data_IF_486804474234
#
_entry.id   IF_486804474234
#
_cell.length_a   1.000
_cell.length_b   1.000
_cell.length_c   1.000
_cell.angle_alpha   90.00
_cell.angle_beta   90.00
_cell.angle_gamma   90.00
#
_symmetry.space_group_name_H-M   'P 1'
#
loop_
_entity.id
_entity.type
_entity.pdbx_description
1 polymer ?
#
# COMPACT_ATOMS: atom_id res chain seq x y z
N UNK A 1 -11.67 7.10 -6.80
CA UNK A 1 -10.91 6.28 -6.64
C UNK A 1 -11.48 4.80 -6.07
N UNK A 2 -11.22 3.91 -6.43
CA UNK A 2 -11.52 2.43 -5.69
C UNK A 2 -10.42 1.97 -4.83
N UNK A 3 -11.47 1.41 -3.86
CA UNK A 3 -10.40 0.50 -2.77
C UNK A 3 -9.12 -0.08 -3.37
N UNK A 4 -9.57 -0.54 -4.40
CA UNK A 4 -8.39 -1.58 -5.21
C UNK A 4 -6.72 -0.39 -5.90
N UNK A 5 -7.87 0.90 -6.16
CA UNK A 5 -6.59 1.89 -6.63
C UNK A 5 -6.15 2.77 -5.28
N UNK A 6 -6.67 2.64 -4.09
CA UNK A 6 -6.38 3.55 -3.29
C UNK A 6 -4.88 2.32 -2.60
N UNK A 7 -5.20 1.06 -2.83
CA UNK A 7 -3.90 -0.30 -2.17
C UNK A 7 -2.79 0.53 -3.23
N UNK A 8 -3.31 0.64 -4.90
CA UNK A 8 -1.98 0.61 -5.54
C UNK A 8 -1.34 2.13 -5.49
N UNK A 9 -2.75 3.25 -5.20
CA UNK A 9 -2.09 4.55 -5.03
C UNK A 9 -1.14 4.28 -3.27
N UNK A 10 -1.27 3.90 -2.71
CA UNK A 10 -0.06 3.44 -1.34
C UNK A 10 1.14 2.78 -1.64
N UNK A 11 1.07 1.73 -1.99
CA UNK A 11 2.21 1.10 -3.06
C UNK A 11 3.26 1.58 -3.60
N UNK A 12 2.96 2.56 -4.92
CA UNK A 12 3.52 3.39 -5.21
C UNK A 12 4.28 4.54 -4.60
N UNK A 13 3.26 4.92 -3.76
CA UNK A 13 3.89 6.00 -2.58
C UNK A 13 5.37 5.46 -2.35
N UNK A 14 4.87 4.36 -1.79
CA UNK A 14 6.08 3.40 -1.11
C UNK A 14 7.08 3.42 -1.82
N UNK A 15 7.14 3.08 -2.87
CA UNK A 15 8.29 2.83 -4.20
C UNK A 15 8.81 4.13 -4.02
N UNK A 16 8.10 5.01 -4.36
CA UNK A 16 9.06 6.19 -4.81
C UNK A 16 9.71 6.94 -3.46
N UNK A 17 9.35 6.52 -2.44
CA UNK A 17 9.93 6.88 -0.92
C UNK A 17 11.57 6.00 -0.85
N UNK A 18 11.32 4.86 -1.53
CA UNK A 18 12.37 3.83 -1.23
C UNK A 18 13.37 4.38 -2.36
N UNK A 19 13.05 4.52 -3.55
CA UNK A 19 13.88 5.51 -4.33
C UNK A 19 14.51 7.05 -3.96
N UNK A 20 13.65 8.00 -3.55
CA UNK A 20 14.06 9.21 -3.55
C UNK A 20 14.90 9.05 -1.99
N UNK A 21 15.02 7.96 -0.53
CA UNK A 21 15.72 7.74 0.30
C UNK A 21 16.45 6.66 0.24
N UNK A 22 17.88 6.83 -0.85
CA UNK A 22 18.27 5.60 -1.08
C UNK A 22 18.87 5.29 0.71
N UNK A 23 19.10 3.96 0.99
CA UNK A 23 20.02 3.40 2.21
C UNK A 23 20.80 3.57 2.05
N UNK A 24 21.28 4.48 3.02
CA UNK A 24 23.46 4.32 3.37
C UNK A 24 23.45 2.48 4.15
N UNK A 25 24.36 2.13 3.53
CA UNK A 25 24.67 0.59 3.84
C UNK A 25 24.83 0.54 5.43
N UNK A 26 25.13 1.48 6.38
CA UNK A 26 25.32 1.19 7.43
C UNK A 26 23.98 1.41 8.72
N UNK A 27 22.89 2.26 7.98
CA UNK A 27 21.76 2.66 8.56
C UNK A 27 20.22 2.58 7.34
N UNK A 28 20.16 1.30 7.51
CA UNK A 28 18.93 1.13 6.17
C UNK A 28 17.79 1.86 7.19
N UNK A 29 16.97 2.78 6.84
CA UNK A 29 15.45 3.82 7.19
C UNK A 29 14.71 2.45 7.62
N UNK A 30 13.30 2.96 8.01
CA UNK A 30 12.34 1.96 7.80
C UNK A 30 11.48 1.94 6.25
N UNK A 31 11.64 2.95 5.46
CA UNK A 31 11.35 2.52 4.21
C UNK A 31 11.88 1.79 3.88
N UNK A 32 12.96 1.64 3.56
CA UNK A 32 14.07 1.17 2.35
C UNK A 32 14.04 -0.19 2.81
N UNK A 33 14.04 -0.78 4.00
CA UNK A 33 13.88 -1.66 4.82
C UNK A 33 12.59 -2.47 4.96
N UNK A 34 11.51 -1.85 4.99
CA UNK A 34 9.86 -2.75 4.71
C UNK A 34 9.04 -1.84 3.98
N UNK A 35 9.80 -0.79 3.28
CA UNK A 35 9.12 -0.24 1.78
C UNK A 35 8.76 -1.31 0.91
N UNK A 36 9.56 -2.14 0.46
CA UNK A 36 9.22 -2.90 -0.55
C UNK A 36 8.10 -3.99 -0.41
N UNK A 37 7.95 -4.67 0.52
CA UNK A 37 7.82 -5.68 1.25
C UNK A 37 6.45 -5.09 1.73
N UNK A 38 5.79 -4.19 1.96
CA UNK A 38 4.57 -3.50 2.31
C UNK A 38 4.10 -3.25 0.84
N UNK A 39 4.76 -2.83 -0.14
CA UNK A 39 4.02 -2.20 -1.11
C UNK A 39 3.69 -3.69 -1.97
N UNK A 40 4.40 -4.90 -1.95
CA UNK A 40 4.13 -5.69 -2.80
C UNK A 40 3.04 -6.23 -1.91
N UNK A 41 2.62 -6.20 -0.74
CA UNK A 41 1.47 -6.88 0.42
C UNK A 41 0.41 -5.79 -0.30
N UNK A 42 0.34 -4.51 -0.65
CA UNK A 42 -0.62 -4.25 -0.81
C UNK A 42 -1.20 -4.28 -2.32
N UNK A 43 -0.24 -4.78 -3.00
CA UNK A 43 0.14 -4.74 -4.35
C UNK A 43 -0.59 -6.05 -4.92
N UNK A 44 -1.10 -7.03 -3.83
CA UNK A 44 -1.84 -8.28 -3.70
C UNK A 44 -2.84 -8.45 -3.06
N UNK A 45 -2.99 -7.44 -2.48
CA UNK A 45 -4.30 -6.99 -1.94
C UNK A 45 -4.93 -6.40 -3.00
N UNK A 46 -4.79 -5.11 -4.01
CA UNK A 46 -5.53 -4.40 -4.91
C UNK A 46 -6.18 -5.45 -5.76
N UNK A 47 -5.27 -6.56 -6.08
CA UNK A 47 -5.34 -7.92 -7.35
C UNK A 47 -6.19 -8.49 -6.62
N UNK A 48 -6.39 -8.85 -5.40
CA UNK A 48 -7.86 -9.97 -4.25
C UNK A 48 -9.17 -8.73 -4.92
N UNK A 49 -8.64 -7.39 -4.28
CA UNK A 49 -9.83 -6.93 -4.74
C UNK A 49 -10.43 -6.86 -6.33
N UNK A 50 -9.90 -6.81 -6.94
CA UNK A 50 -10.01 -6.59 -8.42
C UNK A 50 -10.92 -8.02 -9.28
N UNK A 51 -10.55 -9.44 -8.31
CA UNK A 51 -11.22 -10.56 -8.61
C UNK A 51 -12.45 -10.64 -7.49
N UNK A 52 -12.66 -9.81 -6.84
CA UNK A 52 -14.14 -9.80 -5.62
C UNK A 52 -15.25 -9.55 -6.86
N UNK A 53 -16.08 -10.03 -7.15
CA UNK A 53 -17.21 -9.68 -7.88
C UNK A 53 -18.51 -8.97 -7.47
N UNK A 54 -17.88 -8.72 -6.01
CA UNK A 54 -19.10 -7.31 -5.06
C UNK A 54 -18.32 -6.64 -5.26
N UNK A 55 -18.35 -5.03 -5.78
CA UNK A 55 -17.89 -3.76 -5.36
C UNK A 55 -18.23 -3.46 -4.04
N UNK A 56 -19.01 -3.52 -3.54
CA UNK A 56 -20.04 -3.12 -2.23
C UNK A 56 -19.21 -3.55 -0.70
N UNK A 57 -18.49 -5.13 -1.20
CA UNK A 57 -17.95 -5.90 -0.48
C UNK A 57 -16.29 -5.70 -0.13
N UNK A 58 -15.93 -5.03 -1.02
CA UNK A 58 -14.28 -4.88 -1.16
C UNK A 58 -13.60 -3.78 0.35
N UNK A 59 -14.26 -3.20 0.75
CA UNK A 59 -14.19 -2.50 2.27
C UNK A 59 -14.17 -3.31 3.63
N UNK A 60 -15.22 -3.97 3.58
CA UNK A 60 -15.66 -5.89 4.45
C UNK A 60 -14.71 -6.65 4.05
N UNK A 61 -13.77 -6.94 2.99
CA UNK A 61 -12.50 -7.79 2.82
C UNK A 61 -11.43 -7.61 3.00
N UNK A 62 -11.62 -6.16 2.84
CA UNK A 62 -9.80 -6.00 3.36
C UNK A 62 -9.35 -4.22 4.06
N UNK A 63 -10.64 -4.29 5.37
CA UNK A 63 -10.57 -3.50 5.87
C UNK A 63 -9.28 -2.89 6.60
N UNK A 64 -8.06 -3.87 7.10
CA UNK A 64 -7.04 -3.78 7.06
C UNK A 64 -6.01 -3.38 6.20
N UNK A 65 -5.76 -4.07 5.20
CA UNK A 65 -4.90 -3.11 3.73
C UNK A 65 -5.68 -1.72 3.68
N UNK A 66 -6.96 -1.41 3.39
CA UNK A 66 -7.21 -0.06 3.40
C UNK A 66 -7.05 1.25 4.09
N UNK A 67 -7.16 0.71 5.51
CA UNK A 67 -6.70 1.29 6.66
C UNK A 67 -5.31 1.95 6.52
N UNK A 68 -4.22 1.07 6.66
CA UNK A 68 -2.92 0.69 5.98
C UNK A 68 -2.94 2.05 5.01
N UNK A 69 -3.28 1.45 3.52
CA UNK A 69 -3.26 2.64 2.38
C UNK A 69 -3.44 3.73 3.04
N UNK A 70 -4.83 4.15 3.13
CA UNK A 70 -5.13 5.66 3.72
C UNK A 70 -4.32 6.28 4.77
N UNK A 71 -3.56 5.65 5.85
CA UNK A 71 -2.51 6.51 6.32
C UNK A 71 -1.39 6.72 5.66
N UNK A 72 -0.54 5.71 4.79
CA UNK A 72 0.07 6.20 3.57
C UNK A 72 0.01 6.99 3.33
N UNK A 73 -1.34 7.43 2.32
CA UNK A 73 -1.47 8.30 1.23
C UNK A 73 -2.01 9.57 2.03
N UNK A 74 -1.59 9.97 3.62
CA UNK A 74 -1.77 10.81 4.15
C UNK A 74 -3.43 10.94 4.62
N UNK A 75 -4.27 9.79 4.50
CA UNK A 75 -6.24 10.30 4.32
C UNK A 75 -6.14 10.36 6.52
N UNK A 76 -6.22 10.55 6.83
CA UNK A 76 -6.82 10.71 8.45
C UNK A 76 -8.24 10.08 7.70
N UNK A 77 -8.87 9.22 8.22
CA UNK A 77 -10.52 8.68 8.76
C UNK A 77 -11.68 9.39 7.84
#
# INVERSE_FOLDING_TARGET
MTPADELRAAADKLRTWVVAEPPADWAPTAVTAFGPALADWLTEYAASLDKATHPEWQETVAPRPLAVARAILGGAR
#
